data_IF_363142430587
#
_entry.id   IF_363142430587
#
_cell.length_a   1.000
_cell.length_b   1.000
_cell.length_c   1.000
_cell.angle_alpha   90.00
_cell.angle_beta   90.00
_cell.angle_gamma   90.00
#
_symmetry.space_group_name_H-M   'P 1'
#
loop_
_entity.id
_entity.type
_entity.pdbx_description
1 polymer ?
#
# COMPACT_ATOMS: atom_id res chain seq x y z
N UNK A 1 65.90 -13.28 -18.11
CA UNK A 1 64.55 -12.67 -17.48
C UNK A 1 63.91 -14.17 -16.73
N UNK A 2 63.55 -14.43 -15.78
CA UNK A 2 63.41 -15.53 -14.89
C UNK A 2 62.06 -16.02 -15.05
N UNK A 3 61.87 -16.70 -16.32
CA UNK A 3 60.59 -17.52 -16.97
C UNK A 3 59.86 -17.58 -15.82
N UNK A 4 60.23 -18.78 -14.61
CA UNK A 4 59.38 -18.87 -13.62
C UNK A 4 58.53 -18.18 -12.41
N UNK A 5 59.86 -16.74 -12.44
CA UNK A 5 58.73 -15.88 -11.89
C UNK A 5 57.75 -15.01 -12.42
N UNK A 6 57.49 -14.87 -13.99
CA UNK A 6 56.58 -14.55 -14.61
C UNK A 6 55.15 -15.37 -14.76
N UNK A 7 55.48 -16.77 -14.94
CA UNK A 7 54.05 -17.74 -15.12
C UNK A 7 53.77 -17.46 -12.84
N UNK A 8 54.15 -17.30 -12.23
CA UNK A 8 53.51 -17.27 -10.96
C UNK A 8 53.01 -16.49 -10.51
N UNK A 9 53.16 -15.09 -11.04
CA UNK A 9 52.87 -14.12 -10.83
C UNK A 9 51.23 -14.52 -11.67
N UNK A 10 51.58 -14.54 -13.59
CA UNK A 10 49.95 -14.66 -13.91
C UNK A 10 48.88 -15.68 -13.63
N UNK A 11 49.92 -16.78 -12.43
CA UNK A 11 48.67 -17.70 -11.92
C UNK A 11 48.12 -16.83 -10.89
N UNK A 12 49.11 -15.95 -10.21
CA UNK A 12 48.02 -15.53 -8.84
C UNK A 12 47.03 -14.14 -8.92
N UNK A 13 47.54 -13.44 -10.99
CA UNK A 13 46.07 -12.72 -11.32
C UNK A 13 45.28 -13.68 -11.59
N UNK A 14 45.52 -14.62 -12.24
CA UNK A 14 44.03 -15.19 -12.64
C UNK A 14 43.31 -16.16 -11.56
N UNK A 15 43.95 -16.76 -10.58
CA UNK A 15 42.85 -17.00 -9.39
C UNK A 15 42.65 -15.84 -8.44
N UNK A 16 43.35 -14.50 -8.45
CA UNK A 16 42.26 -13.51 -7.98
C UNK A 16 41.55 -13.48 -8.98
N UNK A 17 41.51 -13.13 -10.10
CA UNK A 17 40.35 -13.02 -10.82
C UNK A 17 38.93 -13.92 -10.88
N UNK A 18 39.71 -15.19 -10.20
CA UNK A 18 37.99 -16.22 -10.33
C UNK A 18 37.42 -15.55 -9.13
N UNK A 19 38.58 -15.75 -7.99
CA UNK A 19 38.07 -15.59 -6.36
C UNK A 19 36.86 -13.83 -6.80
N UNK A 20 37.48 -13.32 -7.32
CA UNK A 20 36.96 -11.84 -7.45
C UNK A 20 35.29 -12.00 -8.19
N UNK A 21 35.67 -12.84 -9.17
CA UNK A 21 34.10 -13.12 -10.13
C UNK A 21 33.04 -14.10 -9.36
N UNK A 22 33.81 -15.17 -8.51
CA UNK A 22 32.67 -15.72 -7.72
C UNK A 22 31.65 -14.65 -6.74
N UNK A 23 32.69 -14.30 -5.98
CA UNK A 23 32.30 -12.75 -5.06
C UNK A 23 31.25 -12.08 -5.12
N UNK A 24 31.54 -11.41 -6.87
CA UNK A 24 30.47 -11.09 -7.61
C UNK A 24 29.37 -11.68 -7.97
N UNK A 25 29.25 -12.67 -7.91
CA UNK A 25 28.24 -13.92 -8.23
C UNK A 25 27.69 -13.75 -6.82
N UNK A 26 28.02 -14.30 -6.31
CA UNK A 26 27.35 -14.13 -4.88
C UNK A 26 26.60 -13.22 -4.38
N UNK A 27 27.25 -12.00 -4.52
CA UNK A 27 26.74 -10.05 -4.25
C UNK A 27 25.40 -10.14 -4.79
N UNK A 28 25.78 -10.25 -5.85
CA UNK A 28 24.59 -10.42 -7.02
C UNK A 28 23.67 -11.03 -6.61
N UNK A 29 23.52 -12.36 -6.19
CA UNK A 29 22.64 -13.35 -5.77
C UNK A 29 22.00 -13.12 -4.69
N UNK A 30 22.66 -12.41 -3.88
CA UNK A 30 22.37 -11.56 -2.35
C UNK A 30 21.68 -10.70 -2.65
N UNK A 31 22.24 -9.60 -3.81
CA UNK A 31 20.92 -8.45 -3.69
C UNK A 31 19.35 -8.74 -4.28
N UNK A 32 19.60 -9.78 -5.46
CA UNK A 32 17.99 -10.37 -6.09
C UNK A 32 17.34 -11.18 -4.97
N UNK A 33 17.97 -12.18 -3.90
CA UNK A 33 17.39 -12.81 -3.60
C UNK A 33 17.37 -12.87 -1.92
N UNK A 34 17.84 -11.71 -1.35
CA UNK A 34 18.55 -11.86 0.08
C UNK A 34 17.21 -11.18 0.43
N UNK A 35 17.16 -10.98 2.27
CA UNK A 35 15.94 -10.77 2.78
C UNK A 35 15.65 -9.22 2.83
N UNK A 36 16.66 -8.58 2.07
CA UNK A 36 16.22 -7.05 1.95
C UNK A 36 16.88 -6.90 0.28
N UNK A 37 16.70 -7.51 -0.67
CA UNK A 37 16.89 -8.00 -2.20
C UNK A 37 15.97 -7.15 -2.81
N UNK A 38 15.70 -6.95 -3.70
CA UNK A 38 15.47 -5.95 -4.88
C UNK A 38 13.84 -6.47 -5.07
N UNK A 39 13.57 -7.49 -4.95
CA UNK A 39 12.44 -8.28 -5.42
C UNK A 39 11.25 -8.42 -3.68
N UNK A 40 12.42 -8.19 -3.30
CA UNK A 40 11.47 -8.01 -1.83
C UNK A 40 11.00 -6.26 -1.47
N UNK A 41 11.99 -5.60 -1.90
CA UNK A 41 11.28 -3.85 -1.81
C UNK A 41 10.26 -3.61 -2.92
N UNK A 42 10.38 -4.38 -4.29
CA UNK A 42 9.12 -3.93 -5.19
C UNK A 42 7.67 -5.03 -4.28
N UNK A 43 7.67 -5.77 -3.67
CA UNK A 43 6.98 -6.44 -3.61
C UNK A 43 6.50 -5.96 -2.11
N UNK A 44 7.03 -5.70 -1.29
CA UNK A 44 6.41 -5.00 -0.25
C UNK A 44 5.92 -3.65 -0.76
N UNK A 45 6.42 -2.59 -1.32
CA UNK A 45 6.08 -1.67 -2.02
C UNK A 45 4.64 -1.74 -2.17
N UNK A 46 4.45 -2.75 -3.52
CA UNK A 46 3.26 -3.37 -3.89
C UNK A 46 1.94 -3.27 -2.47
N UNK A 47 2.49 -3.99 -2.35
CA UNK A 47 1.33 -4.58 -0.94
C UNK A 47 1.13 -3.31 0.20
N UNK A 48 2.34 -2.64 0.39
CA UNK A 48 1.90 -0.69 0.60
C UNK A 48 0.71 -0.13 0.31
N UNK A 49 1.12 0.33 -1.19
CA UNK A 49 0.38 0.65 -2.19
C UNK A 49 -1.29 0.26 -1.89
N UNK A 50 -1.69 -0.97 -2.39
CA UNK A 50 -2.68 -1.73 -1.61
C UNK A 50 -3.28 -1.58 -0.58
N UNK A 51 -2.86 -1.80 0.42
CA UNK A 51 -2.99 -1.35 1.95
C UNK A 51 -3.43 -0.36 2.45
N UNK A 52 -2.98 0.98 1.97
CA UNK A 52 -2.92 2.22 2.06
C UNK A 52 -4.16 2.65 0.86
N UNK A 53 -4.21 1.69 0.08
CA UNK A 53 -5.67 2.28 -0.36
C UNK A 53 -6.96 1.44 -0.23
N UNK A 54 -6.71 0.62 0.24
CA UNK A 54 -7.72 -0.07 1.20
C UNK A 54 -7.97 0.59 2.75
N UNK A 55 -6.77 1.15 3.45
CA UNK A 55 -7.28 2.35 4.72
C UNK A 55 -7.41 2.96 4.01
N UNK A 56 -7.60 4.37 2.89
CA UNK A 56 -7.98 5.41 2.68
C UNK A 56 -9.71 4.88 2.14
N UNK A 57 -10.04 3.84 1.61
CA UNK A 57 -11.53 3.87 1.44
C UNK A 57 -12.10 3.08 3.03
N UNK A 58 -11.58 2.74 3.49
CA UNK A 58 -12.16 2.38 4.71
C UNK A 58 -11.89 3.63 5.98
N UNK A 59 -11.10 3.96 5.72
CA UNK A 59 -10.91 5.67 6.57
C UNK A 59 -12.23 6.37 6.10
N UNK A 60 -12.68 6.65 4.94
CA UNK A 60 -13.47 7.98 3.96
C UNK A 60 -15.03 7.35 4.46
N UNK A 61 -14.70 5.58 4.40
CA UNK A 61 -16.32 4.83 4.66
C UNK A 61 -16.58 5.23 6.30
N UNK A 62 -15.54 4.95 6.94
CA UNK A 62 -15.34 5.48 8.59
C UNK A 62 -15.98 7.38 9.26
N UNK A 63 -14.96 8.18 8.43
CA UNK A 63 -15.98 9.35 8.76
C UNK A 63 -17.35 9.52 8.09
N UNK A 64 -17.56 9.09 6.77
CA UNK A 64 -19.02 9.06 6.48
C UNK A 64 -20.15 8.83 7.27
N UNK A 65 -19.69 7.39 8.07
CA UNK A 65 -20.46 7.51 8.98
C UNK A 65 -20.94 7.99 10.46
N UNK A 66 -19.37 7.71 10.79
CA UNK A 66 -19.16 9.39 12.01
C UNK A 66 -19.79 10.47 12.19
N UNK A 67 -19.84 11.55 10.93
CA UNK A 67 -20.65 12.31 10.42
C UNK A 67 -22.41 12.21 10.73
N UNK A 68 -22.61 11.01 9.92
CA UNK A 68 -24.25 10.64 10.46
C UNK A 68 -24.22 10.32 11.78
N UNK A 69 -23.32 9.83 12.20
CA UNK A 69 -23.85 9.49 13.87
C UNK A 69 -23.59 10.40 14.82
N UNK A 70 -22.83 11.83 14.48
CA UNK A 70 -22.92 12.84 15.14
C UNK A 70 -23.71 13.83 14.97
N UNK A 71 -24.44 13.82 13.57
CA UNK A 71 -25.98 14.73 13.12
C UNK A 71 -26.86 13.96 13.69
N UNK A 72 -27.18 12.71 14.13
CA UNK A 72 -28.17 11.86 14.94
C UNK A 72 -27.82 12.12 16.73
N UNK A 73 -26.69 12.31 16.92
CA UNK A 73 -26.44 12.51 17.93
C UNK A 73 -27.23 13.79 19.63
N UNK A 74 -27.60 13.78 20.27
CA UNK A 74 -28.69 14.31 21.04
C UNK A 74 -28.58 15.84 20.97
N UNK A 75 -26.93 15.83 21.20
CA UNK A 75 -26.36 17.02 21.60
C UNK A 75 -26.04 17.94 20.55
N UNK A 76 -25.92 17.27 19.50
CA UNK A 76 -24.81 17.53 17.84
C UNK A 76 -26.28 17.37 16.80
N UNK A 77 -27.93 17.34 17.18
CA UNK A 77 -28.80 16.53 16.61
C UNK A 77 -29.03 17.68 15.35
N UNK A 78 -29.04 17.48 14.02
CA UNK A 78 -29.68 17.96 12.54
C UNK A 78 -30.58 17.38 12.72
N UNK A 79 -31.99 18.32 12.84
CA UNK A 79 -33.32 18.13 12.28
C UNK A 79 -33.53 17.92 10.99
N UNK A 80 -32.75 18.29 9.81
CA UNK A 80 -32.87 18.22 8.43
C UNK A 80 -32.58 16.93 7.98
N UNK A 81 -31.79 16.48 8.21
CA UNK A 81 -31.13 15.17 8.60
C UNK A 81 -31.90 13.83 9.05
N UNK A 82 -32.11 14.39 10.37
CA UNK A 82 -33.11 13.13 11.01
C UNK A 82 -33.99 13.46 10.35
N UNK A 83 -34.88 14.27 9.76
CA UNK A 83 -36.16 14.25 8.67
C UNK A 83 -36.32 14.04 7.53
N UNK A 84 -35.03 13.59 6.88
CA UNK A 84 -34.85 13.16 5.71
C UNK A 84 -34.47 11.67 5.57
N UNK A 85 -33.59 11.25 6.82
CA UNK A 85 -33.29 9.80 7.04
C UNK A 85 -34.97 9.35 8.07
N UNK A 86 -35.86 9.48 8.62
CA UNK A 86 -37.03 9.29 9.12
C UNK A 86 -37.92 8.78 7.64
N UNK A 87 -38.11 9.87 6.64
CA UNK A 87 -38.54 9.75 5.77
C UNK A 87 -38.15 8.52 4.57
N UNK A 88 -37.03 8.97 4.75
CA UNK A 88 -36.33 7.94 3.77
C UNK A 88 -36.43 6.22 4.48
N UNK A 89 -36.86 6.11 6.05
CA UNK A 89 -36.83 4.65 6.40
C UNK A 89 -38.21 4.28 6.50
N UNK A 90 -38.94 5.64 6.83
CA UNK A 90 -40.77 4.90 7.07
C UNK A 90 -41.65 4.88 5.74
N UNK A 91 -40.79 5.57 4.96
CA UNK A 91 -41.82 6.30 3.90
C UNK A 91 -42.90 6.86 4.24
N UNK A 92 -43.25 7.77 5.32
CA UNK A 92 -43.61 8.35 5.90
C UNK A 92 -43.63 9.87 5.01
N UNK A 93 -45.04 10.46 4.81
CA UNK A 93 -45.24 11.70 4.23
C UNK A 93 -46.55 12.14 4.50
N UNK A 94 -46.82 13.74 4.81
CA UNK A 94 -47.67 14.41 5.01
C UNK A 94 -48.65 14.46 4.15
N UNK A 95 -50.09 14.32 4.43
CA UNK A 95 -51.32 14.11 3.37
C UNK A 95 -51.12 15.36 2.52
N UNK A 96 -50.67 16.38 3.00
CA UNK A 96 -50.47 18.04 2.49
C UNK A 96 -49.10 18.25 2.00
N UNK A 97 -48.30 17.21 1.48
CA UNK A 97 -46.54 17.19 1.26
C UNK A 97 -46.76 16.42 -0.58
N UNK A 98 -46.01 17.41 -1.28
CA UNK A 98 -45.75 16.66 -2.78
C UNK A 98 -44.26 16.15 -2.58
N UNK A 99 -44.81 14.93 -3.16
CA UNK A 99 -42.95 14.26 -3.09
C UNK A 99 -42.60 14.72 -4.90
N UNK A 100 -41.70 15.55 -5.12
CA UNK A 100 -40.50 15.59 -6.58
C UNK A 100 -39.80 14.21 -6.60
N UNK A 101 -40.01 13.74 -7.50
CA UNK A 101 -38.52 12.55 -7.58
C UNK A 101 -38.07 13.25 -8.51
N UNK A 102 -37.05 13.65 -9.32
CA UNK A 102 -35.62 14.06 -10.43
C UNK A 102 -35.11 12.84 -10.75
N UNK A 103 -35.48 12.72 -11.70
CA UNK A 103 -34.71 11.22 -12.57
C UNK A 103 -33.02 12.05 -12.94
#
# INVERSE_FOLDING_TARGET
MNKSLVLKNKFYFYLSFLFTFFLFVYLLYFLVNGERGLLKYFSLKNLNAQYNEQYMSLKKENEFYLDRIKRLQPNTIDLDYLDETFRKVTGFTSENETVIIIE
#
